data_IF_512773596367
#
_entry.id   IF_512773596367
#
_cell.length_a   1.000
_cell.length_b   1.000
_cell.length_c   1.000
_cell.angle_alpha   90.00
_cell.angle_beta   90.00
_cell.angle_gamma   90.00
#
_symmetry.space_group_name_H-M   'P 1'
#
loop_
_entity.id
_entity.type
_entity.pdbx_description
1 polymer ?
#
# COMPACT_ATOMS: atom_id res chain seq x y z
N UNK A 1 -17.86 -14.57 27.31
CA UNK A 1 -17.97 -13.42 28.10
C UNK A 1 -18.10 -12.60 26.71
N UNK A 2 -19.53 -12.53 26.34
CA UNK A 2 -19.87 -11.23 25.73
C UNK A 2 -19.21 -9.82 25.14
N UNK A 3 -17.92 -9.91 24.70
CA UNK A 3 -17.72 -8.83 24.67
C UNK A 3 -18.70 -7.73 23.70
N UNK A 4 -18.87 -6.91 24.78
CA UNK A 4 -19.74 -5.59 23.91
C UNK A 4 -19.28 -5.05 22.85
N UNK A 5 -19.80 -5.24 21.79
CA UNK A 5 -19.02 -4.43 20.60
C UNK A 5 -19.50 -3.18 20.83
N UNK A 6 -18.56 -1.98 21.06
CA UNK A 6 -19.63 -0.62 21.26
C UNK A 6 -18.70 -0.05 19.83
N UNK A 7 -19.41 0.13 18.54
CA UNK A 7 -19.67 1.13 17.35
C UNK A 7 -18.68 2.25 18.19
N UNK A 8 -17.50 2.52 18.02
CA UNK A 8 -17.22 4.01 17.72
C UNK A 8 -16.88 4.27 16.42
N UNK A 9 -18.03 5.36 16.26
CA UNK A 9 -17.12 5.98 15.06
C UNK A 9 -16.09 6.93 14.94
N UNK A 10 -15.20 6.06 14.55
CA UNK A 10 -13.94 6.88 13.77
C UNK A 10 -14.34 7.90 12.96
N UNK A 11 -14.68 9.18 13.24
CA UNK A 11 -14.80 10.02 11.94
C UNK A 11 -13.17 10.72 11.66
N UNK A 12 -12.51 9.78 10.96
CA UNK A 12 -11.31 10.00 10.22
C UNK A 12 -11.59 11.15 9.38
N UNK A 13 -10.93 12.20 9.67
CA UNK A 13 -11.19 13.60 9.36
C UNK A 13 -9.65 13.05 8.44
N UNK A 14 -9.92 12.69 7.37
CA UNK A 14 -8.68 12.85 6.39
C UNK A 14 -8.83 14.04 5.05
N UNK A 15 -7.75 14.61 5.80
CA UNK A 15 -6.99 16.09 4.46
C UNK A 15 -6.32 15.44 3.26
N UNK A 16 -7.00 15.71 2.63
CA UNK A 16 -6.45 15.36 0.86
C UNK A 16 -5.66 16.78 0.73
N UNK A 17 -4.30 16.84 1.08
CA UNK A 17 -3.50 17.63 0.75
C UNK A 17 -3.39 17.49 -0.70
N UNK A 18 -4.13 18.35 -1.53
CA UNK A 18 -3.54 18.73 -2.85
C UNK A 18 -1.75 19.67 -2.99
N UNK A 19 -0.51 18.78 -3.61
CA UNK A 19 0.18 19.19 -3.68
C UNK A 19 0.31 20.31 -5.08
N UNK A 20 -0.23 21.90 -4.75
CA UNK A 20 -0.10 22.46 -5.41
C UNK A 20 1.45 23.70 -4.39
N UNK A 21 2.58 23.42 -5.34
CA UNK A 21 3.63 24.39 -4.60
C UNK A 21 3.67 25.39 -4.35
N UNK A 22 3.09 26.22 -3.31
CA UNK A 22 2.91 27.15 -2.18
C UNK A 22 2.76 26.73 -0.90
N UNK A 23 4.30 27.18 0.17
CA UNK A 23 4.21 27.01 1.67
C UNK A 23 2.92 27.50 2.55
N UNK A 24 1.64 26.73 2.54
CA UNK A 24 0.62 27.24 3.74
C UNK A 24 0.43 25.79 4.24
N UNK A 25 0.94 25.73 5.46
CA UNK A 25 0.61 24.85 6.72
C UNK A 25 -0.93 25.15 6.62
N UNK A 26 -1.49 24.51 6.01
CA UNK A 26 -3.10 24.40 6.51
C UNK A 26 -3.11 23.37 7.61
N UNK A 27 -3.44 24.00 8.33
CA UNK A 27 -3.67 23.34 9.91
C UNK A 27 -4.77 22.61 9.57
N UNK A 28 -4.38 21.12 10.48
CA UNK A 28 -5.95 20.13 10.22
C UNK A 28 -6.78 20.47 11.11
N UNK A 29 -7.77 20.85 10.63
CA UNK A 29 -8.83 20.77 11.47
C UNK A 29 -9.84 19.81 11.85
N UNK A 30 -9.57 18.98 12.84
CA UNK A 30 -10.31 18.06 13.00
C UNK A 30 -11.15 18.01 13.74
N UNK A 31 -12.43 17.50 12.80
CA UNK A 31 -13.76 17.65 13.61
C UNK A 31 -13.90 17.35 15.09
N UNK A 32 -14.30 18.30 15.99
CA UNK A 32 -14.54 17.78 17.11
C UNK A 32 -16.23 16.99 17.60
N UNK A 33 -15.82 16.00 17.60
CA UNK A 33 -17.25 15.33 17.21
C UNK A 33 -16.86 15.02 18.83
N UNK A 34 -18.21 15.14 19.61
CA UNK A 34 -18.92 14.59 20.82
C UNK A 34 -18.80 13.06 21.32
N UNK A 35 -18.04 12.78 20.80
CA UNK A 35 -17.85 10.83 21.22
C UNK A 35 -18.55 10.57 22.49
N UNK A 36 -19.12 9.73 22.41
CA UNK A 36 -19.67 9.23 23.78
C UNK A 36 -19.30 8.28 24.48
N UNK A 37 -18.12 7.71 23.91
CA UNK A 37 -17.03 7.00 24.24
C UNK A 37 -15.37 7.52 25.30
N UNK A 38 -15.45 7.22 26.59
CA UNK A 38 -14.42 7.59 27.30
C UNK A 38 -13.53 6.45 27.70
N UNK A 39 -12.48 6.77 27.46
CA UNK A 39 -11.40 5.80 27.61
C UNK A 39 -10.12 5.23 27.37
N UNK A 40 -9.46 4.39 26.88
CA UNK A 40 -8.53 3.49 26.20
C UNK A 40 -8.85 3.09 24.73
N UNK A 41 -8.34 3.50 23.71
CA UNK A 41 -8.27 2.88 22.25
C UNK A 41 -6.99 1.75 22.36
N UNK A 42 -6.68 0.79 21.78
CA UNK A 42 -5.65 -0.01 21.18
C UNK A 42 -5.69 0.34 19.72
N UNK A 43 -4.59 1.10 19.72
CA UNK A 43 -4.34 1.15 17.55
C UNK A 43 -2.79 0.88 17.44
N UNK A 44 -2.94 -0.18 16.02
CA UNK A 44 -1.58 -1.09 15.85
C UNK A 44 -1.75 -0.33 14.15
N UNK A 45 -0.12 0.01 14.29
CA UNK A 45 0.18 0.41 13.05
C UNK A 45 1.65 0.39 12.74
N UNK A 46 1.77 0.35 11.08
CA UNK A 46 3.72 0.58 10.72
C UNK A 46 4.30 2.06 10.44
N UNK A 47 3.44 3.16 10.55
CA UNK A 47 3.92 4.60 10.39
C UNK A 47 5.32 4.89 11.40
N UNK A 48 5.74 4.12 11.42
CA UNK A 48 7.09 4.25 12.72
C UNK A 48 7.74 6.14 12.39
N UNK A 49 8.44 6.66 13.38
CA UNK A 49 8.97 7.98 13.31
C UNK A 49 10.14 8.07 12.29
N UNK A 50 11.00 6.81 12.22
CA UNK A 50 12.05 6.64 11.32
C UNK A 50 11.52 6.59 9.88
N UNK A 51 10.39 5.71 9.27
CA UNK A 51 9.56 5.75 7.85
C UNK A 51 9.28 7.08 7.68
N UNK A 52 8.62 8.19 8.60
CA UNK A 52 8.62 9.52 8.46
C UNK A 52 9.48 10.39 7.50
N UNK A 53 10.81 9.93 7.94
CA UNK A 53 11.64 11.44 7.63
C UNK A 53 11.88 10.70 5.68
N UNK A 54 10.90 11.90 5.17
CA UNK A 54 10.85 11.01 3.77
C UNK A 54 9.65 10.58 3.26
N UNK A 55 8.84 10.16 3.76
CA UNK A 55 7.79 9.68 3.89
C UNK A 55 6.57 10.18 4.08
N UNK A 56 5.90 11.38 3.13
CA UNK A 56 4.98 12.38 2.92
C UNK A 56 3.13 11.60 3.89
N UNK A 57 3.43 10.69 3.35
CA UNK A 57 1.77 9.39 3.70
C UNK A 57 2.18 9.09 5.10
N UNK A 58 3.06 8.46 5.78
CA UNK A 58 3.09 8.27 7.16
C UNK A 58 3.74 9.32 8.29
N UNK A 59 3.86 10.53 7.54
CA UNK A 59 3.81 11.66 8.13
C UNK A 59 2.48 12.45 8.64
N UNK A 60 1.94 12.52 7.82
CA UNK A 60 0.51 12.69 7.09
C UNK A 60 -0.67 12.25 8.63
N UNK A 61 0.26 10.37 8.45
CA UNK A 61 -1.21 9.23 8.95
C UNK A 61 -1.02 9.95 10.58
N UNK A 62 0.57 10.20 11.07
CA UNK A 62 1.10 10.42 12.43
C UNK A 62 0.90 11.87 12.89
N UNK A 63 0.48 12.80 12.17
CA UNK A 63 0.02 14.17 12.44
C UNK A 63 -1.26 14.24 12.52
N UNK A 64 -1.84 13.56 11.85
CA UNK A 64 -3.47 13.58 11.92
C UNK A 64 -3.65 12.33 12.93
N UNK A 65 -3.30 11.47 13.64
CA UNK A 65 -3.35 10.84 14.51
C UNK A 65 -3.51 11.65 16.25
N UNK A 66 -1.79 12.49 16.10
CA UNK A 66 -1.91 13.30 17.08
C UNK A 66 -2.86 14.19 17.31
N UNK A 67 -3.51 14.85 16.67
CA UNK A 67 -4.38 16.35 16.17
C UNK A 67 -5.38 15.76 16.73
N UNK A 68 -6.28 14.39 16.49
CA UNK A 68 -7.67 13.72 16.93
C UNK A 68 -6.82 13.25 18.16
N UNK A 69 -5.80 13.26 19.05
CA UNK A 69 -5.76 12.82 20.26
C UNK A 69 -5.69 14.09 20.75
N UNK A 70 -5.66 15.12 20.79
CA UNK A 70 -5.48 16.39 20.91
C UNK A 70 -6.84 17.07 21.11
N UNK A 71 -7.96 16.59 19.89
CA UNK A 71 -9.17 17.20 20.10
C UNK A 71 -9.84 15.96 20.27
N UNK A 72 -9.60 14.97 21.35
CA UNK A 72 -9.97 13.94 21.81
C UNK A 72 -9.95 13.64 23.32
N UNK A 73 -9.58 14.43 24.50
CA UNK A 73 -8.55 14.05 25.42
C UNK A 73 -9.22 13.41 26.44
N UNK A 74 -10.50 12.79 26.31
CA UNK A 74 -11.05 12.01 27.32
C UNK A 74 -10.73 10.46 26.78
N UNK A 75 -9.99 10.19 25.59
CA UNK A 75 -10.36 9.03 25.08
C UNK A 75 -8.26 8.76 24.59
N UNK A 76 -7.83 7.90 25.60
CA UNK A 76 -6.32 7.52 25.43
C UNK A 76 -6.12 6.40 24.28
N UNK A 77 -5.30 6.86 23.47
CA UNK A 77 -4.74 6.35 22.61
C UNK A 77 -3.57 5.44 22.86
N UNK A 78 -3.59 3.64 22.78
CA UNK A 78 -2.07 3.43 23.50
C UNK A 78 -1.80 2.69 21.63
N UNK A 79 -0.81 3.34 21.66
CA UNK A 79 -0.15 3.19 20.19
C UNK A 79 1.09 1.79 20.13
N UNK A 80 0.35 1.10 19.24
CA UNK A 80 1.56 -0.23 18.91
C UNK A 80 2.42 0.07 18.07
N UNK A 81 3.19 0.25 17.58
CA UNK A 81 3.86 0.85 16.27
C UNK A 81 5.00 0.47 15.64
N UNK A 82 4.78 -0.35 14.83
CA UNK A 82 5.91 -1.54 14.36
C UNK A 82 6.77 -1.45 13.00
N UNK A 83 7.77 -1.76 12.85
CA UNK A 83 7.93 -1.66 11.63
C UNK A 83 7.26 -2.76 10.21
N UNK A 84 7.40 -2.46 8.92
CA UNK A 84 6.07 -3.04 8.31
C UNK A 84 6.02 -4.75 8.14
N UNK A 85 7.04 -5.26 8.08
CA UNK A 85 7.21 -6.88 8.44
C UNK A 85 7.15 -7.19 9.44
N UNK A 86 7.47 -6.44 10.47
CA UNK A 86 6.92 -7.22 11.93
C UNK A 86 5.46 -6.45 12.46
N UNK A 87 5.37 -6.03 11.58
CA UNK A 87 3.68 -5.27 11.89
C UNK A 87 2.59 -6.56 11.19
N UNK A 88 3.13 -6.97 9.51
CA UNK A 88 2.72 -7.82 9.17
C UNK A 88 2.58 -9.25 10.30
N UNK A 89 3.26 -9.64 10.64
CA UNK A 89 3.44 -10.81 11.08
C UNK A 89 2.77 -10.40 12.38
N UNK A 90 2.75 -10.00 13.06
CA UNK A 90 2.35 -9.89 14.19
C UNK A 90 0.71 -9.40 14.19
N UNK A 91 0.44 -8.68 13.33
CA UNK A 91 -1.73 -8.75 13.60
C UNK A 91 -1.48 -10.14 12.85
N UNK A 92 -1.36 -10.39 12.05
CA UNK A 92 -1.97 -11.97 11.80
C UNK A 92 -1.49 -13.12 12.70
N UNK A 93 -0.53 -12.81 13.50
CA UNK A 93 -0.55 -13.64 14.94
C UNK A 93 -1.81 -13.52 15.74
N UNK A 94 -2.02 -12.16 16.32
CA UNK A 94 -3.64 -11.45 16.67
C UNK A 94 -4.48 -11.92 16.52
N UNK A 95 -4.93 -11.75 14.80
CA UNK A 95 -5.98 -12.24 14.16
C UNK A 95 -5.94 -13.60 14.21
N UNK A 96 -5.11 -14.48 14.36
CA UNK A 96 -5.06 -15.96 14.71
C UNK A 96 -5.73 -16.40 15.88
N UNK A 97 -5.74 -15.34 16.62
CA UNK A 97 -5.64 -15.38 18.56
C UNK A 97 -6.54 -14.82 18.74
N UNK A 98 -8.04 -14.52 17.88
CA UNK A 98 -9.08 -13.23 17.91
C UNK A 98 -8.63 -12.46 19.34
N UNK A 99 -7.68 -11.51 19.12
CA UNK A 99 -7.08 -11.28 19.88
C UNK A 99 -6.45 -9.82 19.32
N UNK A 100 -7.34 -8.76 17.84
CA UNK A 100 -6.38 -7.48 17.29
C UNK A 100 -7.05 -6.43 18.19
N UNK A 101 -6.22 -5.64 18.33
CA UNK A 101 -6.78 -4.47 18.78
C UNK A 101 -7.93 -3.67 18.49
N UNK A 102 -8.35 -2.15 18.51
CA UNK A 102 -9.94 -2.55 18.71
C UNK A 102 -9.57 -1.22 17.65
N UNK A 103 -8.38 -1.19 16.85
CA UNK A 103 -7.82 -0.10 15.48
C UNK A 103 -6.65 -0.29 14.95
N UNK A 104 -6.64 -1.09 13.61
CA UNK A 104 -4.83 -1.60 12.69
C UNK A 104 -5.62 -1.00 11.32
N UNK A 105 -4.28 -0.71 11.07
CA UNK A 105 -4.23 -0.53 9.46
C UNK A 105 -4.19 -2.27 8.60
N UNK A 106 -5.77 -2.28 8.52
CA UNK A 106 -6.28 -3.58 7.26
C UNK A 106 -5.09 -3.46 5.93
N UNK A 107 -4.62 -4.73 5.66
CA UNK A 107 -4.20 -4.97 4.42
C UNK A 107 -5.68 -5.61 3.75
N UNK A 108 -5.50 -4.60 2.30
CA UNK A 108 -6.36 -4.83 1.57
C UNK A 108 -6.92 -6.85 1.36
N UNK A 109 -5.44 -7.07 1.23
CA UNK A 109 -5.11 -9.22 0.50
C UNK A 109 -6.14 -9.55 1.53
N UNK A 110 -6.27 -9.17 3.15
CA UNK A 110 -6.60 -9.66 4.18
C UNK A 110 -8.47 -9.60 4.25
N UNK A 111 -9.00 -8.81 3.95
CA UNK A 111 -10.17 -8.55 4.13
C UNK A 111 -11.25 -8.98 3.85
N UNK A 112 -11.41 -10.16 2.53
CA UNK A 112 -12.28 -10.93 2.81
C UNK A 112 -11.73 -11.94 3.67
N UNK A 113 -10.86 -12.47 3.72
CA UNK A 113 -10.28 -13.43 4.91
C UNK A 113 -11.01 -13.49 6.07
N UNK A 114 -10.54 -11.92 6.49
CA UNK A 114 -10.81 -11.88 7.94
C UNK A 114 -12.43 -11.16 8.19
N UNK A 115 -13.18 -10.50 6.96
CA UNK A 115 -14.63 -10.50 7.25
C UNK A 115 -15.36 -11.52 7.43
N UNK A 116 -14.92 -12.51 6.44
CA UNK A 116 -15.75 -14.05 6.50
C UNK A 116 -14.96 -14.47 7.95
N UNK A 117 -14.52 -14.74 8.38
CA UNK A 117 -13.94 -15.12 10.09
C UNK A 117 -15.28 -13.94 11.10
N UNK A 118 -15.67 -12.85 10.57
CA UNK A 118 -15.89 -11.96 11.59
C UNK A 118 -14.96 -11.18 12.55
N UNK A 119 -13.42 -11.09 12.38
CA UNK A 119 -12.23 -10.72 12.72
C UNK A 119 -12.61 -9.00 12.44
N UNK A 120 -13.14 -8.50 11.67
CA UNK A 120 -13.10 -7.29 11.27
C UNK A 120 -14.85 -6.99 10.95
N UNK A 121 -15.26 -5.60 11.90
CA UNK A 121 -16.61 -4.95 11.52
C UNK A 121 -16.73 -4.49 10.54
N UNK A 122 -18.39 -4.49 9.67
CA UNK A 122 -18.33 -3.85 8.66
C UNK A 122 -18.97 -2.45 9.01
N UNK A 123 -18.16 -1.62 8.72
CA UNK A 123 -18.03 -0.25 8.54
C UNK A 123 -18.93 0.64 7.61
N UNK A 124 -20.20 -0.20 6.14
CA UNK A 124 -20.63 0.56 5.61
C UNK A 124 -21.32 1.61 5.35
N UNK A 125 -22.63 1.59 6.92
CA UNK A 125 -23.06 2.77 7.26
C UNK A 125 -22.21 3.88 7.74
N UNK A 126 -21.32 3.48 8.63
CA UNK A 126 -20.15 4.67 9.52
C UNK A 126 -19.82 5.36 7.85
N UNK A 127 -19.15 4.57 7.01
CA UNK A 127 -18.53 5.42 6.13
C UNK A 127 -19.13 6.33 5.10
N UNK A 128 -20.38 5.44 5.11
CA UNK A 128 -21.46 6.46 4.01
C UNK A 128 -22.05 7.74 4.79
N UNK A 129 -21.98 7.67 6.00
CA UNK A 129 -22.78 8.81 6.69
C UNK A 129 -21.43 10.05 6.98
N UNK A 130 -19.55 9.70 6.54
CA UNK A 130 -19.29 10.66 6.71
C UNK A 130 -19.27 11.89 5.73
N UNK A 131 -19.38 12.59 6.21
CA UNK A 131 -19.15 14.14 5.14
C UNK A 131 -18.18 14.14 3.74
N UNK A 132 -16.96 13.09 4.51
CA UNK A 132 -15.95 12.64 3.28
C UNK A 132 -16.22 11.59 2.18
N UNK A 133 -17.27 11.22 2.68
CA UNK A 133 -17.46 10.21 1.68
C UNK A 133 -17.21 10.38 0.46
N UNK A 134 -18.40 11.36 -0.31
CA UNK A 134 -18.13 11.63 -1.67
C UNK A 134 -16.65 12.44 -2.06
N UNK A 135 -15.86 13.07 -0.59
CA UNK A 135 -14.39 13.10 -1.34
C UNK A 135 -13.58 12.31 -2.07
N UNK A 136 -13.88 11.08 -1.37
CA UNK A 136 -13.41 9.94 -2.01
C UNK A 136 -13.44 9.36 -3.11
N UNK A 137 -12.54 8.70 -4.27
CA UNK A 137 -12.50 8.62 -5.47
C UNK A 137 -12.99 6.98 -4.30
N UNK A 138 -14.21 6.04 -5.36
CA UNK A 138 -14.98 4.95 -4.92
C UNK A 138 -13.74 3.73 -4.99
N UNK A 139 -13.09 4.25 -5.94
CA UNK A 139 -12.05 2.77 -6.59
C UNK A 139 -11.40 2.40 -5.23
N UNK A 140 -11.29 3.61 -4.12
CA UNK A 140 -10.22 3.73 -3.24
C UNK A 140 -10.42 2.43 -2.32
N UNK A 141 -12.21 2.12 -2.00
CA UNK A 141 -12.58 1.43 -1.17
C UNK A 141 -12.61 -0.01 -1.65
N UNK A 142 -12.10 -0.24 -3.13
CA UNK A 142 -12.39 -1.39 -3.77
C UNK A 142 -11.53 -2.91 -2.83
N UNK A 143 -10.41 -2.85 -2.58
CA UNK A 143 -9.65 -3.68 -1.53
C UNK A 143 -10.41 -3.77 -0.39
N UNK A 144 -10.76 -3.07 0.26
CA UNK A 144 -11.41 -2.94 1.38
C UNK A 144 -13.18 -3.89 1.24
N UNK A 145 -13.47 -4.05 0.18
CA UNK A 145 -15.16 -4.31 0.01
C UNK A 145 -15.50 -5.74 -0.22
N UNK A 146 -16.12 -6.90 0.28
CA UNK A 146 -16.62 -7.94 0.40
C UNK A 146 -18.06 -7.69 0.12
N UNK A 147 -18.37 -8.28 -1.10
CA UNK A 147 -19.67 -7.58 -1.69
C UNK A 147 -20.42 -6.35 -1.79
N UNK A 148 -21.24 -6.02 -0.83
CA UNK A 148 -21.82 -4.81 -1.09
C UNK A 148 -21.36 -4.01 0.53
N UNK A 149 -20.19 -4.18 1.45
CA UNK A 149 -19.82 -4.47 2.54
C UNK A 149 -18.77 -3.49 2.46
N UNK A 150 -18.54 -2.69 3.40
CA UNK A 150 -17.30 -2.13 3.35
C UNK A 150 -16.36 -2.07 5.12
N UNK A 151 -15.26 -3.03 5.04
CA UNK A 151 -14.58 -3.76 5.83
C UNK A 151 -13.25 -2.40 6.68
N UNK A 152 -12.99 -1.86 5.71
CA UNK A 152 -11.78 -0.44 5.51
C UNK A 152 -11.55 0.68 5.43
N UNK A 153 -11.36 2.11 5.81
CA UNK A 153 -11.44 3.30 5.46
C UNK A 153 -10.36 3.51 5.01
N UNK A 154 -9.86 3.63 3.55
CA UNK A 154 -8.75 4.25 2.89
C UNK A 154 -7.64 5.23 3.82
N UNK A 155 -6.86 4.81 4.90
CA UNK A 155 -5.79 6.08 5.08
C UNK A 155 -4.99 6.41 3.99
N UNK A 156 -4.61 5.90 3.24
CA UNK A 156 -3.62 6.72 2.08
C UNK A 156 -4.12 6.18 0.94
N UNK A 157 -4.65 7.44 0.01
CA UNK A 157 -4.92 7.56 -0.87
C UNK A 157 -3.65 7.68 -1.38
N UNK A 158 -3.69 6.98 -2.99
CA UNK A 158 -2.40 6.73 -3.53
C UNK A 158 -1.63 5.43 -4.56
N UNK A 159 -2.27 5.39 -5.33
CA UNK A 159 -1.80 4.15 -6.05
C UNK A 159 -0.54 4.16 -5.54
N UNK A 160 0.16 2.59 -5.28
CA UNK A 160 1.67 2.47 -5.32
C UNK A 160 1.82 2.18 -6.99
N UNK A 161 2.45 2.89 -7.72
CA UNK A 161 2.62 2.92 -9.29
C UNK A 161 4.07 2.48 -9.70
N UNK A 162 4.56 1.67 -10.17
CA UNK A 162 5.96 1.21 -10.07
C UNK A 162 6.07 2.02 -11.30
N UNK A 163 7.31 2.85 -11.28
CA UNK A 163 7.57 3.85 -12.09
C UNK A 163 9.23 3.58 -12.40
N UNK A 164 9.67 4.30 -13.30
CA UNK A 164 10.97 4.30 -13.65
C UNK A 164 11.67 5.93 -13.56
N UNK A 165 12.57 5.52 -12.69
CA UNK A 165 13.28 7.12 -12.48
C UNK A 165 14.07 7.03 -13.39
N UNK A 166 14.74 7.69 -13.93
CA UNK A 166 16.10 7.64 -15.27
C UNK A 166 16.65 9.10 -14.98
N UNK A 167 17.97 9.69 -15.29
CA UNK A 167 18.95 10.13 -15.83
C UNK A 167 18.76 10.15 -17.05
N UNK A 168 18.13 11.33 -17.78
CA UNK A 168 17.74 11.61 -19.17
C UNK A 168 19.27 12.05 -19.77
N UNK A 169 20.47 12.44 -18.90
CA UNK A 169 21.76 13.09 -20.03
C UNK A 169 22.22 11.72 -20.04
N UNK A 170 22.33 10.61 -19.05
CA UNK A 170 23.00 8.95 -19.09
C UNK A 170 22.23 8.07 -20.03
N UNK A 171 21.37 8.14 -20.47
CA UNK A 171 20.43 7.31 -21.39
C UNK A 171 20.70 8.07 -22.83
N UNK A 172 20.53 9.96 -22.88
CA UNK A 172 20.82 10.20 -24.09
C UNK A 172 22.42 9.81 -24.24
N UNK A 173 23.32 10.02 -23.73
CA UNK A 173 24.76 9.70 -24.21
C UNK A 173 24.55 7.96 -24.45
N UNK A 174 23.70 7.14 -23.98
CA UNK A 174 23.46 5.60 -24.38
C UNK A 174 22.55 5.99 -25.85
N UNK A 175 22.28 6.76 -26.71
CA UNK A 175 21.91 6.64 -27.90
C UNK A 175 20.09 7.03 -27.59
N UNK A 176 19.40 7.54 -26.33
CA UNK A 176 18.13 7.23 -26.02
C UNK A 176 17.85 8.39 -25.34
N UNK A 177 16.99 9.34 -26.44
CA UNK A 177 16.39 10.41 -26.33
C UNK A 177 15.65 10.51 -24.76
N UNK A 178 14.78 9.13 -24.49
CA UNK A 178 14.40 8.97 -23.40
C UNK A 178 14.20 7.44 -22.84
N UNK A 179 13.57 7.38 -21.98
CA UNK A 179 13.42 5.48 -21.14
C UNK A 179 12.86 4.88 -22.31
N UNK A 180 13.57 3.44 -22.80
CA UNK A 180 12.91 2.43 -23.46
C UNK A 180 11.95 2.12 -23.35
N UNK A 181 10.93 1.66 -24.25
CA UNK A 181 9.89 0.97 -24.50
C UNK A 181 9.65 -0.41 -24.33
N UNK A 182 10.36 -0.79 -24.47
CA UNK A 182 11.18 -2.35 -24.29
C UNK A 182 11.86 -2.93 -23.41
N UNK A 183 12.15 -4.10 -22.81
CA UNK A 183 13.19 -4.64 -22.51
C UNK A 183 14.61 -4.86 -22.91
N UNK A 184 13.94 -5.37 -24.39
CA UNK A 184 14.93 -5.65 -25.42
C UNK A 184 16.23 -4.15 -25.60
N UNK A 185 15.51 -3.38 -25.68
CA UNK A 185 16.26 -1.80 -25.89
C UNK A 185 17.27 -1.59 -24.82
N UNK A 186 16.37 -2.10 -23.64
CA UNK A 186 17.26 -1.98 -21.97
C UNK A 186 18.43 -2.65 -22.18
N UNK A 187 17.89 -3.67 -22.55
CA UNK A 187 18.66 -4.90 -22.72
C UNK A 187 20.31 -4.26 -23.53
N UNK A 188 19.61 -4.09 -24.89
CA UNK A 188 20.63 -3.30 -26.01
C UNK A 188 21.71 -2.14 -24.81
N UNK A 189 21.01 -1.16 -24.50
CA UNK A 189 21.62 -0.07 -24.09
C UNK A 189 22.66 -0.45 -23.10
N UNK A 190 22.26 -1.81 -21.92
CA UNK A 190 22.87 -2.57 -21.08
C UNK A 190 24.53 -2.90 -21.13
N UNK A 191 24.59 -2.53 -22.46
CA UNK A 191 26.11 -2.85 -23.08
C UNK A 191 26.51 -1.81 -22.94
N UNK A 192 26.15 -0.52 -23.26
CA UNK A 192 26.85 0.70 -23.00
C UNK A 192 27.34 0.88 -21.54
N UNK A 193 26.33 0.68 -20.43
CA UNK A 193 26.69 1.14 -18.94
C UNK A 193 27.75 0.48 -18.48
N UNK A 194 27.37 -1.48 -19.04
CA UNK A 194 28.35 -1.92 -18.52
C UNK A 194 29.77 -1.64 -18.43
N UNK A 195 29.99 -0.95 -20.32
CA UNK A 195 31.35 -0.58 -20.53
C UNK A 195 31.97 0.49 -19.53
N UNK A 196 31.07 1.43 -18.78
CA UNK A 196 31.36 2.12 -18.24
C UNK A 196 31.36 1.93 -16.65
N UNK A 197 31.34 0.89 -16.51
CA UNK A 197 31.58 0.49 -15.03
C UNK A 197 30.14 0.55 -14.42
N UNK A 198 28.74 0.90 -15.14
CA UNK A 198 26.95 0.90 -14.51
C UNK A 198 25.95 0.29 -14.20
N UNK A 199 25.65 0.11 -13.30
CA UNK A 199 24.62 -0.78 -13.11
C UNK A 199 23.73 0.19 -14.26
N UNK A 200 22.64 -0.66 -15.55
CA UNK A 200 21.71 -0.22 -15.96
C UNK A 200 20.59 -0.05 -15.33
N UNK A 201 19.97 -0.69 -14.38
CA UNK A 201 18.81 -0.85 -13.68
C UNK A 201 19.01 -0.65 -11.71
N UNK A 202 19.43 0.34 -10.72
CA UNK A 202 19.12 0.03 -10.00
C UNK A 202 17.94 -0.95 -9.21
N UNK A 203 18.24 -1.48 -8.56
CA UNK A 203 16.67 -2.24 -8.12
C UNK A 203 17.29 -2.85 -6.29
N UNK A 204 16.13 -2.80 -5.46
CA UNK A 204 16.30 -3.28 -4.24
C UNK A 204 15.22 -4.06 -4.18
N UNK A 205 15.93 -5.76 -4.14
CA UNK A 205 15.40 -6.50 -3.36
C UNK A 205 15.13 -6.85 -1.84
N UNK A 206 16.14 -6.21 -0.83
CA UNK A 206 16.38 -7.07 0.12
C UNK A 206 15.06 -7.04 1.54
N UNK A 207 14.26 -6.29 0.91
CA UNK A 207 13.03 -6.42 1.73
C UNK A 207 12.10 -7.92 1.30
N UNK A 208 12.59 -8.55 0.05
CA UNK A 208 12.11 -10.05 -0.17
C UNK A 208 10.64 -10.36 -0.80
N UNK A 209 10.38 -8.54 -1.18
CA UNK A 209 8.69 -8.83 -1.56
C UNK A 209 8.67 -7.97 -2.84
N UNK A 210 10.00 -6.78 -3.29
CA UNK A 210 9.82 -5.72 -4.09
C UNK A 210 9.85 -6.76 -5.73
N UNK A 211 10.80 -7.76 -5.81
CA UNK A 211 10.58 -8.48 -7.46
C UNK A 211 9.30 -9.28 -7.25
N UNK A 212 8.67 -9.65 -6.42
CA UNK A 212 7.16 -10.38 -6.51
C UNK A 212 6.22 -9.10 -6.42
N UNK A 213 5.81 -8.46 -5.74
CA UNK A 213 4.95 -7.05 -5.63
C UNK A 213 4.80 -6.02 -6.54
N UNK A 214 6.31 -5.87 -7.04
CA UNK A 214 6.14 -4.17 -7.72
C UNK A 214 6.57 -4.75 -9.04
N UNK A 215 7.67 -5.54 -9.39
CA UNK A 215 8.38 -6.30 -10.44
C UNK A 215 7.48 -7.17 -11.39
N UNK A 216 7.46 -8.51 -10.85
CA UNK A 216 6.10 -9.43 -11.64
C UNK A 216 5.09 -9.16 -11.57
N UNK A 217 4.36 -8.14 -10.42
CA UNK A 217 3.20 -7.88 -10.90
C UNK A 217 2.69 -7.21 -12.04
N UNK A 218 3.12 -6.20 -11.79
CA UNK A 218 3.47 -5.22 -12.93
C UNK A 218 3.71 -6.08 -14.31
N UNK A 219 5.30 -6.51 -14.21
CA UNK A 219 5.17 -7.33 -15.47
C UNK A 219 3.83 -8.28 -15.98
N UNK A 220 3.61 -9.37 -14.94
CA UNK A 220 2.38 -9.87 -15.38
C UNK A 220 1.19 -9.04 -15.27
N UNK A 221 1.25 -8.19 -15.38
CA UNK A 221 -0.17 -7.47 -15.67
C UNK A 221 -0.25 -7.55 -16.87
N UNK A 222 0.59 -6.65 -17.66
CA UNK A 222 1.37 -6.63 -18.98
C UNK A 222 0.82 -8.08 -20.23
N UNK A 223 1.34 -9.15 -19.45
CA UNK A 223 0.99 -10.21 -20.24
C UNK A 223 -0.36 -11.13 -20.04
N UNK A 224 -0.86 -10.64 -18.66
CA UNK A 224 -2.05 -11.40 -18.87
C UNK A 224 -3.54 -10.83 -18.51
N UNK A 225 -3.22 -9.04 -18.84
CA UNK A 225 -4.29 -7.86 -18.00
C UNK A 225 -5.18 -8.28 -17.33
N UNK A 226 -5.63 -7.01 -16.60
CA UNK A 226 -6.38 -6.87 -15.35
C UNK A 226 -7.06 -8.02 -14.81
N UNK A 227 -8.26 -8.41 -15.56
CA UNK A 227 -8.63 -9.81 -15.63
C UNK A 227 -8.78 -10.54 -15.23
N UNK A 228 -7.62 -11.69 -15.71
CA UNK A 228 -7.03 -12.50 -15.15
C UNK A 228 -6.47 -12.67 -13.63
N UNK A 229 -5.78 -11.37 -12.79
CA UNK A 229 -5.72 -11.57 -11.79
C UNK A 229 -7.44 -11.38 -10.56
N UNK A 230 -8.20 -10.77 -11.30
CA UNK A 230 -9.83 -10.52 -10.84
C UNK A 230 -10.20 -12.16 -10.76
N UNK A 231 -9.61 -12.74 -11.67
CA UNK A 231 -10.39 -13.92 -12.03
C UNK A 231 -9.49 -14.91 -10.39
N UNK A 232 -8.26 -14.66 -10.20
CA UNK A 232 -7.90 -15.62 -8.98
C UNK A 232 -8.57 -15.15 -8.24
N UNK A 233 -8.40 -14.15 -7.80
CA UNK A 233 -9.47 -13.79 -6.48
C UNK A 233 -10.75 -14.05 -6.32
N UNK A 234 -11.33 -14.07 -7.47
CA UNK A 234 -12.78 -14.71 -7.59
C UNK A 234 -13.00 -16.45 -7.50
N UNK A 235 -11.84 -16.54 -7.98
CA UNK A 235 -11.63 -17.95 -8.15
C UNK A 235 -12.59 -18.59 -9.26
N UNK A 236 -12.16 -17.81 -10.35
CA UNK A 236 -13.37 -17.87 -11.69
C UNK A 236 -12.34 -18.31 -12.89
N UNK A 237 -11.59 -18.88 -12.36
CA UNK A 237 -11.34 -20.16 -13.58
C UNK A 237 -9.37 -19.32 -14.43
N UNK A 238 -8.96 -18.31 -13.64
CA UNK A 238 -7.34 -17.96 -14.08
C UNK A 238 -6.53 -18.96 -12.88
N UNK A 239 -5.83 -18.96 -13.42
CA UNK A 239 -4.49 -19.69 -12.87
C UNK A 239 -3.43 -19.83 -13.09
N UNK A 240 -1.89 -19.56 -11.99
CA UNK A 240 -0.73 -19.39 -12.17
C UNK A 240 0.14 -20.24 -13.50
N UNK A 241 -1.00 -22.00 -13.76
CA UNK A 241 -0.34 -21.78 -14.97
C UNK A 241 -0.88 -21.72 -16.23
N UNK A 242 -1.57 -20.97 -16.27
CA UNK A 242 -1.99 -20.16 -17.61
C UNK A 242 -0.72 -19.50 -18.50
N UNK A 243 -0.93 -20.00 -19.88
CA UNK A 243 0.20 -19.75 -20.53
C UNK A 243 0.74 -18.02 -20.53
N UNK A 244 -0.07 -17.18 -20.56
CA UNK A 244 0.32 -15.62 -20.50
C UNK A 244 1.10 -15.41 -18.66
N UNK A 245 0.74 -16.00 -18.15
CA UNK A 245 1.41 -15.79 -16.29
C UNK A 245 2.60 -16.59 -16.57
N UNK A 246 3.12 -17.87 -16.77
CA UNK A 246 3.88 -18.48 -17.23
C UNK A 246 5.45 -17.82 -18.24
N UNK A 247 4.48 -16.95 -19.08
CA UNK A 247 5.44 -16.01 -20.15
C UNK A 247 6.00 -14.91 -19.22
N UNK A 248 5.36 -14.46 -18.28
CA UNK A 248 5.66 -13.07 -17.77
C UNK A 248 6.57 -13.64 -16.49
N UNK A 249 6.28 -15.18 -16.16
CA UNK A 249 7.32 -15.85 -14.59
C UNK A 249 8.91 -16.09 -15.63
N UNK A 250 8.81 -16.03 -16.87
CA UNK A 250 10.17 -16.15 -17.91
C UNK A 250 10.63 -15.26 -18.19
N UNK A 251 10.39 -14.20 -18.62
CA UNK A 251 10.51 -13.29 -18.71
C UNK A 251 11.41 -12.17 -17.51
N UNK A 252 10.74 -12.26 -16.18
CA UNK A 252 11.09 -11.87 -15.45
C UNK A 252 12.44 -12.68 -15.01
N UNK A 253 12.47 -13.85 -14.84
CA UNK A 253 13.62 -15.21 -14.67
C UNK A 253 14.98 -14.69 -15.76
N UNK A 254 14.44 -14.25 -16.82
CA UNK A 254 15.33 -13.83 -18.06
C UNK A 254 16.00 -12.69 -17.73
N UNK A 255 15.02 -11.47 -17.05
CA UNK A 255 15.93 -10.03 -16.58
C UNK A 255 16.78 -10.28 -15.92
N UNK A 256 16.16 -11.32 -14.64
CA UNK A 256 17.00 -11.31 -13.42
C UNK A 256 18.27 -12.08 -13.41
N UNK A 257 18.11 -13.18 -14.31
CA UNK A 257 18.92 -13.74 -14.22
C UNK A 257 20.15 -14.40 -15.28
N UNK A 258 19.63 -13.56 -16.55
CA UNK A 258 20.52 -13.85 -17.97
C UNK A 258 21.07 -12.69 -18.40
N UNK A 259 20.35 -11.74 -18.04
CA UNK A 259 20.73 -10.03 -18.27
C UNK A 259 21.40 -9.62 -17.06
N UNK A 260 22.45 -8.44 -17.23
CA UNK A 260 22.71 -7.78 -16.66
C UNK A 260 22.49 -6.17 -16.37
N UNK A 261 20.72 -6.35 -16.56
CA UNK A 261 20.33 -4.82 -16.77
C UNK A 261 20.45 -4.63 -15.35
N UNK A 262 20.07 -5.37 -14.23
CA UNK A 262 19.91 -5.34 -12.62
C UNK A 262 21.30 -5.40 -11.83
N UNK A 263 21.64 -4.62 -11.11
CA UNK A 263 22.89 -4.73 -9.82
C UNK A 263 23.02 -5.88 -9.26
N UNK A 264 24.25 -6.59 -9.29
CA UNK A 264 24.45 -8.09 -8.60
C UNK A 264 23.77 -8.00 -7.48
N UNK A 265 23.91 -7.04 -6.36
CA UNK A 265 23.59 -7.16 -4.63
C UNK A 265 22.04 -6.90 -4.85
N UNK A 266 21.19 -6.99 -5.79
CA UNK A 266 19.87 -6.84 -5.65
C UNK A 266 18.82 -7.03 -4.04
N UNK A 267 19.74 -8.10 -3.65
CA UNK A 267 19.06 -9.76 -2.72
C UNK A 267 19.31 -9.20 -1.33
#
# INVERSE_FOLDING_TARGET
MKKKVMAVALAAATVVSMVGATGVSAATEVAKNDLAYKGELEIMHYSTSEESEGNGGSDGFRTTLAAWQEAHPDITLNENVLANAEYKTQIATLAAADNLPDVFLLQGMNTKAWADQGLVMDLTDTIKASPYYDKYDQDYFTPFKVGDKVYGYPVLTGGTCTVVIYDKAMWKEAGYDAFPSTWEDVEKASEYFQEQGIDTVAFGNGGKWQANSDFLSTLGDRYTGKDWFQGLIDNSGSKFTDEAFVKALTETQHLFTETKIFNEDFN
#
